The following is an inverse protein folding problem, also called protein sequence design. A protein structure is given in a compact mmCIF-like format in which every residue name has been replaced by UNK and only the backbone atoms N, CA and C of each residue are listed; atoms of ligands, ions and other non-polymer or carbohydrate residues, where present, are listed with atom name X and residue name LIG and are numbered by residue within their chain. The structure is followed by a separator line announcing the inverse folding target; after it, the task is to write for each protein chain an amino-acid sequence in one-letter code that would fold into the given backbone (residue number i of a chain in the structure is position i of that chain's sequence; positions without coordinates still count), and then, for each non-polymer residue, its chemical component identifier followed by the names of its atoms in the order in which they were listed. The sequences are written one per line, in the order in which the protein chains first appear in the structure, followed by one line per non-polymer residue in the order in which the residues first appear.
data_IF_318835726458
#
_entry.id   IF_318835726458
#
_cell.length_a   1.000
_cell.length_b   1.000
_cell.length_c   1.000
_cell.angle_alpha   90.00
_cell.angle_beta   90.00
_cell.angle_gamma   90.00
#
_symmetry.space_group_name_H-M   'P 1'
#
loop_
_entity.id
_entity.type
_entity.pdbx_description
1 polymer ?
#
# COMPACT_ATOMS: atom_id res chain seq x y z
N UNK A 1 -7.47 13.15 15.39
CA UNK A 1 -8.24 13.40 14.64
C UNK A 1 -7.75 12.02 13.89
N UNK A 2 -8.67 12.04 13.06
CA UNK A 2 -7.74 10.29 12.36
C UNK A 2 -6.93 10.46 11.49
N UNK A 3 -6.14 9.43 10.94
CA UNK A 3 -4.66 9.44 10.32
C UNK A 3 -5.10 9.68 8.82
N UNK A 4 -4.57 10.95 8.31
CA UNK A 4 -4.64 11.32 6.91
C UNK A 4 -3.92 11.09 5.49
N UNK A 5 -2.55 10.20 6.27
CA UNK A 5 -1.58 10.23 5.45
C UNK A 5 -1.33 7.88 5.59
N UNK A 6 -1.14 7.50 4.42
CA UNK A 6 -0.33 6.26 4.43
C UNK A 6 1.17 6.33 4.29
N UNK A 7 1.91 5.98 4.96
CA UNK A 7 3.54 5.64 4.27
C UNK A 7 3.98 4.39 4.10
N UNK A 8 4.40 4.31 2.93
CA UNK A 8 4.39 2.49 2.64
C UNK A 8 5.39 2.33 1.70
N UNK A 9 5.83 1.10 1.84
CA UNK A 9 7.16 0.52 0.55
C UNK A 9 6.43 -0.05 -0.64
N UNK A 10 6.54 0.57 -2.15
CA UNK A 10 6.36 -0.72 -2.59
C UNK A 10 7.05 -2.28 -2.63
N UNK A 11 5.77 -2.92 -3.67
CA UNK A 11 6.60 -4.33 -3.34
C UNK A 11 6.75 -4.46 -5.37
N UNK A 12 8.02 -4.77 -4.84
CA UNK A 12 8.32 -4.75 -6.90
C UNK A 12 9.32 -6.14 -7.17
N UNK A 13 8.80 -6.50 -8.32
CA UNK A 13 9.83 -7.52 -8.83
C UNK A 13 11.07 -7.52 -8.73
N UNK A 14 11.80 -8.86 -7.79
CA UNK A 14 13.05 -9.16 -7.98
C UNK A 14 13.77 -9.11 -9.93
N UNK A 15 15.00 -8.16 -9.23
CA UNK A 15 15.08 -7.64 -11.08
C UNK A 15 16.45 -9.41 -11.48
N UNK A 16 16.56 -9.52 -10.46
CA UNK A 16 17.29 -10.84 -10.96
C UNK A 16 16.48 -12.22 -10.85
N UNK A 17 15.39 -12.13 -10.22
CA UNK A 17 14.29 -13.52 -10.11
C UNK A 17 12.71 -12.85 -10.35
N UNK A 18 12.59 -12.57 -11.53
CA UNK A 18 11.60 -12.24 -11.63
C UNK A 18 9.83 -12.67 -11.16
N UNK A 19 10.34 -13.82 -11.15
CA UNK A 19 8.96 -14.89 -9.93
C UNK A 19 8.93 -14.31 -8.20
N UNK A 20 10.09 -13.68 -8.27
CA UNK A 20 10.15 -13.35 -6.77
C UNK A 20 9.56 -11.89 -6.30
N UNK A 21 8.69 -11.61 -5.08
CA UNK A 21 8.79 -10.14 -5.44
C UNK A 21 9.32 -10.03 -3.83
N UNK A 22 9.90 -8.69 -4.07
CA UNK A 22 10.98 -7.53 -2.75
C UNK A 22 10.24 -6.51 -2.56
N UNK A 23 10.52 -6.24 -1.33
CA UNK A 23 9.77 -5.11 -0.13
C UNK A 23 11.09 -3.94 -1.11
N UNK A 24 10.92 -2.57 -1.48
CA UNK A 24 11.61 -1.81 -2.13
C UNK A 24 11.72 -0.86 -0.89
N UNK A 25 12.45 -1.17 -0.74
CA UNK A 25 13.02 -0.72 1.14
C UNK A 25 13.86 0.89 0.48
N UNK A 26 14.90 0.84 -0.67
CA UNK A 26 15.07 2.09 -0.84
C UNK A 26 14.29 3.70 -0.98
N UNK A 27 12.72 3.53 -0.82
CA UNK A 27 12.19 4.64 -1.00
C UNK A 27 10.74 4.45 -0.39
N UNK A 28 10.46 5.39 0.33
CA UNK A 28 9.36 5.49 1.42
C UNK A 28 8.25 6.45 0.61
N UNK A 29 7.04 6.05 0.08
CA UNK A 29 5.94 6.55 -0.67
C UNK A 29 4.64 7.11 0.46
N UNK A 30 3.97 8.04 -0.13
CA UNK A 30 3.40 8.57 0.54
C UNK A 30 1.55 8.51 0.15
N UNK A 31 0.56 8.47 0.37
CA UNK A 31 -1.33 8.27 0.22
C UNK A 31 -1.49 8.79 0.82
N UNK A 32 -2.99 9.58 0.48
CA UNK A 32 -4.27 10.15 0.96
C UNK A 32 -5.08 8.88 1.70
N UNK A 33 -5.14 8.94 2.58
CA UNK A 33 -6.11 8.14 3.47
C UNK A 33 -7.53 8.71 3.38
N UNK A 34 -8.40 8.42 2.74
CA UNK A 34 -9.75 9.40 2.81
C UNK A 34 -10.88 8.61 3.61
N UNK A 35 -11.92 9.40 3.39
CA UNK A 35 -13.39 8.94 3.79
C UNK A 35 -13.58 7.63 3.00
N UNK A 36 -13.35 7.26 1.71
CA UNK A 36 -13.64 6.22 1.13
C UNK A 36 -12.83 4.80 1.24
N UNK A 37 -11.50 5.29 1.85
CA UNK A 37 -10.71 4.26 1.82
C UNK A 37 -11.21 3.05 3.12
N UNK A 38 -11.14 2.24 2.80
CA UNK A 38 -11.82 0.69 3.07
C UNK A 38 -11.12 0.36 4.11
N UNK A 39 -11.08 -0.40 5.36
CA UNK A 39 -10.38 -0.79 5.92
C UNK A 39 -9.73 -0.41 7.28
N UNK A 40 -9.40 -1.15 8.45
CA UNK A 40 -8.05 -0.53 9.05
C UNK A 40 -6.85 -0.52 8.56
N UNK A 41 -6.08 0.70 8.79
CA UNK A 41 -4.89 0.68 8.37
C UNK A 41 -4.19 -0.61 9.40
N UNK A 42 -2.98 -1.32 9.17
CA UNK A 42 -2.26 -2.09 10.16
C UNK A 42 -1.16 -2.08 9.37
N UNK A 43 0.27 -1.90 10.45
CA UNK A 43 2.00 -1.75 9.82
C UNK A 43 2.15 -3.33 9.96
N UNK A 44 2.41 -3.33 8.84
CA UNK A 44 3.07 -4.65 8.37
C UNK A 44 1.88 -5.31 7.44
N UNK A 45 0.96 -5.02 7.39
CA UNK A 45 -0.05 -5.20 6.24
C UNK A 45 0.27 -4.88 5.14
N UNK A 46 -0.66 -5.26 4.05
CA UNK A 46 -0.80 -4.41 2.63
C UNK A 46 -1.62 -3.43 2.36
N UNK A 47 -1.95 -2.37 1.84
CA UNK A 47 -2.72 -1.71 1.26
C UNK A 47 -2.62 -1.40 0.03
N UNK A 48 -3.97 -1.37 -0.62
CA UNK A 48 -3.82 -1.11 -2.11
C UNK A 48 -3.89 0.21 -2.78
N UNK A 49 -3.15 0.86 -3.56
CA UNK A 49 -3.11 2.27 -3.77
C UNK A 49 -3.38 2.62 -4.94
N UNK A 50 -3.79 3.53 -5.26
CA UNK A 50 -3.55 4.50 -6.85
C UNK A 50 -1.74 4.84 -7.01
N UNK A 51 -1.71 4.30 -7.98
CA UNK A 51 -0.64 5.34 -9.00
C UNK A 51 -0.70 5.81 -9.93
N UNK A 52 0.38 6.51 -11.06
CA UNK A 52 0.13 7.04 -12.24
C UNK A 52 -0.12 5.80 -12.88
N UNK A 53 0.78 4.58 -12.67
CA UNK A 53 0.93 3.12 -13.94
C UNK A 53 -0.21 2.37 -13.45
N UNK A 54 -0.80 1.87 -12.38
CA UNK A 54 -1.88 1.21 -12.20
C UNK A 54 -3.09 1.46 -11.08
N UNK A 55 -4.61 1.38 -11.14
CA UNK A 55 -5.29 1.65 -10.24
C UNK A 55 -5.33 0.86 -9.12
N UNK A 56 -4.61 -0.69 -8.83
CA UNK A 56 -4.24 -0.90 -7.68
C UNK A 56 -2.87 -1.59 -7.64
N UNK A 57 -1.88 -1.26 -6.77
CA UNK A 57 -0.72 -1.25 -6.68
C UNK A 57 -0.60 -2.06 -5.29
N UNK A 58 -0.15 -2.86 -5.18
CA UNK A 58 -0.12 -3.17 -3.77
C UNK A 58 1.10 -2.53 -3.01
N UNK A 59 1.18 -2.26 -1.66
CA UNK A 59 2.19 -1.82 -1.15
C UNK A 59 2.39 -1.89 0.41
N UNK A 60 3.48 -2.15 1.47
CA UNK A 60 3.43 -2.73 2.37
C UNK A 60 3.92 -1.53 3.64
N UNK A 61 2.44 -1.48 4.49
CA UNK A 61 1.84 -0.31 5.32
C UNK A 61 3.15 0.09 6.13
N UNK A 62 4.32 0.55 6.51
CA UNK A 62 4.61 1.05 7.25
C UNK A 62 4.49 1.92 8.51
N UNK A 63 4.02 3.42 7.95
CA UNK A 63 3.22 3.91 9.30
C UNK A 63 2.10 4.40 8.87
N UNK A 64 0.55 4.89 9.32
CA UNK A 64 0.06 5.88 9.31
C UNK A 64 0.19 7.47 10.12
N UNK A 65 -0.39 8.34 9.93
CA UNK A 65 -0.16 9.48 10.29
C UNK A 65 -1.08 10.92 10.14
N UNK A 66 -1.57 11.67 11.34
CA UNK A 66 -2.50 12.46 10.87
C UNK A 66 -0.82 14.00 10.42
N UNK A 67 -1.64 14.69 9.44
CA UNK A 67 -1.14 15.70 8.89
C UNK A 67 -1.94 16.55 8.71
N UNK A 68 -1.55 18.04 8.97
CA UNK A 68 -2.72 19.18 9.26
C UNK A 68 -2.18 20.13 7.58
N UNK A 69 -1.48 19.75 6.59
CA UNK A 69 -1.60 20.34 5.29
C UNK A 69 -2.01 19.88 4.02
N UNK A 70 -2.27 20.63 2.97
CA UNK A 70 -2.57 20.26 1.73
C UNK A 70 -2.07 18.69 1.46
N UNK A 71 -3.30 17.84 1.11
CA UNK A 71 -3.17 16.63 0.54
C UNK A 71 -3.14 16.26 -0.86
N UNK A 72 -3.24 17.15 -1.61
CA UNK A 72 -4.51 16.88 -3.35
C UNK A 72 -2.92 16.68 -3.90
N UNK A 73 -1.98 16.80 -4.02
CA UNK A 73 -1.07 16.21 -4.36
C UNK A 73 -0.96 14.39 -4.19
N UNK A 74 -1.76 14.48 -3.43
CA UNK A 74 -1.25 12.48 -2.89
C UNK A 74 -2.37 11.87 -3.45
N UNK A 75 -2.07 10.85 -4.30
CA UNK A 75 -2.80 9.81 -4.75
C UNK A 75 -3.79 8.99 -3.63
N UNK A 76 -4.84 8.55 -3.72
CA UNK A 76 -5.23 7.85 -2.51
C UNK A 76 -5.03 6.17 -2.48
N UNK A 77 -5.25 6.00 -1.41
CA UNK A 77 -5.34 4.93 -1.04
C UNK A 77 -6.93 4.20 -0.94
N UNK A 78 -6.69 2.97 -1.65
CA UNK A 78 -8.08 2.32 -1.85
C UNK A 78 -8.80 1.35 -1.06
N UNK A 79 -8.07 0.64 -0.12
CA UNK A 79 -8.17 -0.34 0.69
C UNK A 79 -6.90 -0.61 1.67
N UNK A 80 -7.39 -0.71 3.14
CA UNK A 80 -6.43 -1.68 3.55
C UNK A 80 -7.09 -2.83 3.52
N UNK A 81 -6.11 -4.17 3.84
CA UNK A 81 -6.30 -5.71 3.66
C UNK A 81 -6.24 -5.88 4.71
N UNK A 82 -7.10 -6.58 5.44
CA UNK A 82 -6.93 -7.67 6.91
C UNK A 82 -6.15 -8.79 6.69
N UNK A 83 -4.86 -8.94 6.61
CA UNK A 83 -3.87 -10.14 6.20
C UNK A 83 -3.32 -10.60 7.49
N UNK A 84 -4.35 -11.25 8.39
CA UNK A 84 -3.69 -11.65 9.23
C UNK A 84 -3.62 -13.59 8.85
N UNK A 85 -3.37 -13.84 7.66
CA UNK A 85 -2.97 -14.77 6.76
C UNK A 85 -2.15 -14.29 5.49
N UNK A 86 -0.91 -14.76 5.71
CA UNK A 86 0.44 -14.44 5.06
C UNK A 86 0.16 -15.02 4.10
N UNK A 87 -0.67 -16.29 3.66
CA UNK A 87 -0.74 -17.18 2.73
C UNK A 87 -2.05 -16.27 1.43
N UNK A 88 -2.72 -15.95 2.79
CA UNK A 88 -4.28 -15.01 1.53
C UNK A 88 -3.66 -13.85 1.03
N UNK A 89 -2.83 -13.01 1.43
CA UNK A 89 -1.63 -12.16 0.90
C UNK A 89 -1.09 -12.25 0.10
N UNK A 90 -0.35 -13.82 -0.43
CA UNK A 90 0.55 -14.11 -1.18
C UNK A 90 -0.32 -14.57 -2.40
N UNK A 91 -1.26 -15.40 -1.95
CA UNK A 91 -2.84 -15.43 -3.05
C UNK A 91 -3.30 -13.87 -3.56
N UNK A 92 -3.75 -13.35 -2.86
CA UNK A 92 -4.21 -12.03 -3.19
C UNK A 92 -3.31 -11.21 -4.31
N UNK A 93 -1.91 -11.07 -4.17
CA UNK A 93 -1.24 -10.59 -4.84
C UNK A 93 -0.46 -11.15 -6.39
N UNK A 94 -0.76 -12.23 -6.48
CA UNK A 94 -0.67 -13.56 -7.50
C UNK A 94 -2.29 -13.19 -8.21
N UNK A 95 -3.41 -13.36 -7.66
CA UNK A 95 -4.36 -12.89 -8.67
C UNK A 95 -5.06 -11.57 -9.03
N UNK A 96 -4.10 -10.37 -7.98
CA UNK A 96 -4.19 -8.91 -8.72
C UNK A 96 -2.89 -8.55 -9.76
N UNK A 97 -1.93 -9.77 -9.90
CA UNK A 97 -0.74 -9.18 -10.92
C UNK A 97 -1.36 -10.25 -12.37
N UNK A 98 -2.22 -11.18 -12.31
CA UNK A 98 -2.69 -11.54 -13.51
C UNK A 98 -3.50 -10.59 -14.70
#
# INVERSE_FOLDING_TARGET
MADNVLMAYHIVHDPDERAKHVLNTKKLYKWRITEKTKGTPVVGNVALVQTQFAKRTPVMIYATKEVANDLSDLQPVKAFTNNRDQETVNQMFDDLMK
#
